data_IF_229278311789
#
_entry.id   IF_229278311789
#
_cell.length_a   1.000
_cell.length_b   1.000
_cell.length_c   1.000
_cell.angle_alpha   90.00
_cell.angle_beta   90.00
_cell.angle_gamma   90.00
#
_symmetry.space_group_name_H-M   'P 1'
#
loop_
_entity.id
_entity.type
_entity.pdbx_description
1 polymer ?
#
# COMPACT_ATOMS: atom_id res chain seq x y z
N UNK A 1 21.64 3.96 4.65
CA UNK A 1 20.69 3.56 4.79
C UNK A 1 19.73 3.25 3.21
N UNK A 2 19.90 2.01 2.57
CA UNK A 2 19.55 1.63 1.23
C UNK A 2 17.82 2.19 1.20
N UNK A 3 17.48 3.56 0.78
CA UNK A 3 16.01 3.89 0.45
C UNK A 3 15.58 2.72 -0.88
N UNK A 4 14.96 1.65 -0.47
CA UNK A 4 14.50 0.53 -1.36
C UNK A 4 13.16 1.58 -1.80
N UNK A 5 13.38 2.14 -3.15
CA UNK A 5 12.42 2.91 -3.78
C UNK A 5 11.98 1.46 -3.81
N UNK A 6 10.02 2.18 -4.23
CA UNK A 6 9.43 0.70 -4.19
C UNK A 6 8.96 0.72 -5.79
N UNK A 7 9.31 -0.60 -6.00
CA UNK A 7 9.24 -0.62 -7.71
C UNK A 7 8.26 -1.11 -8.34
N UNK A 8 6.64 -1.12 -7.50
CA UNK A 8 5.83 -1.34 -7.93
C UNK A 8 5.01 0.09 -8.66
N UNK A 9 4.66 -0.40 -10.35
CA UNK A 9 4.34 -0.07 -10.85
C UNK A 9 2.70 0.05 -11.32
N UNK A 10 2.99 -1.87 -11.81
CA UNK A 10 1.30 -2.03 -12.07
C UNK A 10 1.17 -3.12 -11.44
N UNK A 11 -0.04 -4.10 -11.28
CA UNK A 11 -0.60 -4.89 -10.76
C UNK A 11 -1.82 -5.66 -11.58
N UNK A 12 -1.83 -6.56 -11.54
CA UNK A 12 -2.87 -7.81 -12.16
C UNK A 12 -4.09 -7.92 -10.82
N UNK A 13 -5.04 -7.78 -11.13
CA UNK A 13 -6.21 -8.43 -10.02
C UNK A 13 -7.18 -9.16 -10.60
N UNK A 14 -7.62 -9.84 -9.42
CA UNK A 14 -8.97 -10.42 -10.31
C UNK A 14 -9.53 -10.80 -8.67
N UNK A 15 -11.21 -10.34 -9.93
CA UNK A 15 -12.38 -10.96 -8.27
C UNK A 15 -12.78 -12.12 -8.30
N UNK A 16 -12.47 -12.38 -6.93
CA UNK A 16 -12.80 -13.58 -5.98
C UNK A 16 -14.40 -13.69 -5.70
N UNK A 17 -15.37 -14.26 -6.64
CA UNK A 17 -16.73 -14.00 -6.67
C UNK A 17 -17.53 -14.76 -4.74
N UNK A 18 -16.77 -15.61 -4.39
CA UNK A 18 -17.04 -16.11 -3.00
C UNK A 18 -16.97 -15.17 -2.23
N UNK A 19 -15.67 -14.40 -2.11
CA UNK A 19 -15.44 -12.80 -1.02
C UNK A 19 -16.04 -12.32 -1.53
N UNK A 20 -16.58 -11.59 -3.22
CA UNK A 20 -17.11 -10.47 -3.19
C UNK A 20 -16.12 -8.99 -3.21
N UNK A 21 -14.53 -9.54 -3.45
CA UNK A 21 -13.74 -8.71 -3.31
C UNK A 21 -12.40 -9.17 -4.37
N UNK A 22 -11.61 -7.68 -4.28
CA UNK A 22 -10.67 -7.99 -5.52
C UNK A 22 -8.99 -8.15 -4.47
N UNK A 23 -8.73 -9.18 -5.42
CA UNK A 23 -7.22 -9.59 -5.30
C UNK A 23 -6.45 -9.54 -5.92
N UNK A 24 -4.69 -8.99 -5.44
CA UNK A 24 -3.94 -9.28 -6.49
C UNK A 24 -3.79 -10.51 -6.89
N UNK A 25 -3.31 -10.38 -7.82
CA UNK A 25 -2.50 -12.02 -8.72
C UNK A 25 -1.30 -11.59 -9.14
N UNK A 26 -1.06 -10.61 -9.40
CA UNK A 26 0.43 -10.48 -9.98
C UNK A 26 0.66 -9.47 -9.79
N UNK A 27 1.92 -8.56 -9.40
CA UNK A 27 2.55 -7.20 -9.39
C UNK A 27 4.41 -6.95 -9.73
N UNK A 28 4.44 -6.06 -10.15
CA UNK A 28 5.77 -5.35 -10.55
C UNK A 28 6.80 -5.72 -9.44
N UNK A 29 6.62 -5.72 -8.02
CA UNK A 29 7.34 -5.54 -6.71
C UNK A 29 6.93 -6.74 -6.13
N UNK A 30 7.15 -8.39 -6.76
CA UNK A 30 6.55 -9.48 -5.66
C UNK A 30 7.46 -9.75 -4.35
N UNK A 31 8.50 -9.03 -4.36
CA UNK A 31 9.22 -9.21 -3.17
C UNK A 31 8.70 -8.54 -1.88
N UNK A 32 8.26 -7.19 -2.53
CA UNK A 32 7.67 -6.57 -1.10
C UNK A 32 6.55 -6.44 -1.27
N UNK A 33 5.48 -6.94 -2.26
CA UNK A 33 4.19 -6.82 -1.89
C UNK A 33 3.72 -8.24 -2.38
N UNK A 34 3.52 -9.20 -1.62
CA UNK A 34 3.57 -10.85 -1.52
C UNK A 34 1.99 -11.08 -1.89
N UNK A 35 1.63 -11.08 -3.45
CA UNK A 35 0.46 -11.19 -4.00
C UNK A 35 -0.45 -12.33 -3.48
N UNK A 36 -0.54 -12.88 -2.78
CA UNK A 36 -1.12 -14.34 -1.94
C UNK A 36 -1.65 -13.57 -0.97
N UNK A 37 -2.97 -13.47 -0.75
CA UNK A 37 -3.67 -12.70 0.49
C UNK A 37 -3.61 -11.10 0.08
N UNK A 38 -2.93 -10.63 -0.54
CA UNK A 38 -3.08 -9.69 -0.79
C UNK A 38 -4.48 -8.62 -1.56
N UNK A 39 -5.38 -8.32 -0.85
CA UNK A 39 -6.90 -7.62 -0.96
C UNK A 39 -6.20 -6.42 -1.65
N UNK A 40 -7.05 -5.37 -2.35
CA UNK A 40 -6.89 -3.77 -2.98
C UNK A 40 -8.83 -3.78 -3.00
N UNK A 41 -8.41 -2.19 -2.40
CA UNK A 41 -9.80 -1.88 -2.09
C UNK A 41 -10.44 -1.15 -3.81
N UNK A 42 -11.54 -1.45 -3.69
CA UNK A 42 -12.17 -0.99 -5.68
C UNK A 42 -12.72 0.62 -5.33
N UNK A 43 -13.21 1.50 -6.08
CA UNK A 43 -13.42 3.04 -6.66
C UNK A 43 -14.44 2.72 -5.57
N UNK A 44 -15.44 2.10 -5.00
CA UNK A 44 -16.85 2.04 -4.20
C UNK A 44 -16.31 2.05 -3.06
N UNK A 45 -15.57 0.90 -2.25
CA UNK A 45 -15.03 0.70 -0.89
C UNK A 45 -14.12 2.05 -0.85
N UNK A 46 -13.42 2.74 -1.15
CA UNK A 46 -12.15 3.59 -0.49
C UNK A 46 -13.32 4.83 -0.57
N UNK A 47 -14.41 5.28 -1.05
CA UNK A 47 -15.14 6.75 -0.88
C UNK A 47 -16.04 6.34 0.34
N UNK A 48 -16.65 5.17 0.35
CA UNK A 48 -17.41 4.53 1.61
C UNK A 48 -16.85 5.00 2.72
N UNK A 49 -15.46 4.29 2.66
CA UNK A 49 -14.48 4.10 4.21
C UNK A 49 -14.12 5.30 3.96
N UNK A 50 -14.26 6.75 3.47
CA UNK A 50 -13.80 8.14 3.82
C UNK A 50 -15.27 8.43 4.51
N UNK A 51 -15.91 8.30 4.05
CA UNK A 51 -17.83 8.61 4.57
C UNK A 51 -17.38 7.96 5.94
N UNK A 52 -16.83 6.93 6.59
CA UNK A 52 -17.45 6.07 7.39
C UNK A 52 -16.31 6.91 8.43
N UNK A 53 -14.96 7.21 8.09
CA UNK A 53 -13.85 7.93 8.66
C UNK A 53 -13.99 9.57 9.05
N UNK A 54 -15.09 10.00 8.34
CA UNK A 54 -15.73 11.34 8.64
C UNK A 54 -15.95 11.84 9.92
N UNK A 55 -16.69 11.01 11.07
CA UNK A 55 -16.78 10.99 12.28
C UNK A 55 -15.17 11.78 13.10
N UNK A 56 -14.07 10.83 12.51
CA UNK A 56 -12.43 10.85 13.35
C UNK A 56 -11.85 11.88 12.79
N UNK A 57 -12.45 12.87 11.82
CA UNK A 57 -12.04 14.21 11.64
C UNK A 57 -12.02 14.83 12.81
N UNK A 58 -12.82 15.24 13.93
CA UNK A 58 -12.87 16.09 14.79
C UNK A 58 -11.83 15.72 15.95
N UNK A 59 -11.29 13.97 15.60
CA UNK A 59 -10.62 13.65 16.72
C UNK A 59 -9.11 13.79 16.25
N UNK A 60 -8.75 13.91 15.40
CA UNK A 60 -7.40 14.46 14.72
C UNK A 60 -7.11 13.43 13.66
N UNK A 61 -8.38 13.06 12.83
CA UNK A 61 -7.64 12.19 11.35
C UNK A 61 -6.63 12.89 10.40
N UNK A 62 -5.44 12.28 10.16
CA UNK A 62 -4.30 12.70 9.24
C UNK A 62 -4.88 12.52 7.96
N UNK A 63 -4.42 13.13 6.94
CA UNK A 63 -4.83 12.55 5.94
C UNK A 63 -3.45 12.71 5.23
N UNK A 64 -2.35 13.03 6.08
CA UNK A 64 -1.09 12.59 5.58
C UNK A 64 -0.63 10.56 5.48
N UNK A 65 -1.41 10.70 6.79
CA UNK A 65 -1.42 9.16 7.04
C UNK A 65 -2.41 8.25 6.39
N UNK A 66 -3.50 9.23 5.98
CA UNK A 66 -4.44 8.11 5.22
C UNK A 66 -3.78 7.95 3.62
N UNK A 67 -3.39 9.25 3.13
CA UNK A 67 -2.35 9.11 1.50
C UNK A 67 -1.09 7.93 1.49
N UNK A 68 -0.89 8.13 2.78
CA UNK A 68 0.66 7.26 2.82
C UNK A 68 0.66 5.33 2.96
N UNK A 69 -0.76 5.58 3.19
CA UNK A 69 -1.29 4.08 3.39
C UNK A 69 -1.88 3.06 2.30
N UNK A 70 -2.04 4.29 0.91
CA UNK A 70 -2.65 3.58 -0.08
C UNK A 70 -1.81 4.35 -1.12
N UNK A 71 -1.30 3.10 -2.49
CA UNK A 71 -0.88 3.20 -3.70
C UNK A 71 -2.28 3.39 -4.58
N UNK A 72 -2.28 4.70 -5.24
CA UNK A 72 -3.43 4.80 -6.21
C UNK A 72 -3.35 3.78 -6.87
N UNK A 73 -4.07 3.11 -7.84
CA UNK A 73 -3.99 3.09 -9.48
C UNK A 73 -5.16 3.02 -10.24
N UNK A 74 -4.91 2.94 -11.74
CA UNK A 74 -5.99 3.18 -12.25
C UNK A 74 -6.21 1.88 -13.23
N UNK A 75 -7.66 1.10 -13.77
CA UNK A 75 -7.62 0.62 -14.93
C UNK A 75 -6.95 1.08 -16.11
N UNK A 76 -6.26 -0.38 -16.96
CA UNK A 76 -5.65 0.05 -17.92
C UNK A 76 -5.99 -0.87 -18.89
N UNK A 77 -6.47 -2.32 -18.64
CA UNK A 77 -6.89 -3.32 -19.75
C UNK A 77 -7.66 -4.60 -18.78
N UNK A 78 -8.81 -5.07 -19.30
CA UNK A 78 -10.35 -5.62 -19.23
C UNK A 78 -10.38 -7.14 -19.42
N UNK A 79 -9.28 -7.92 -19.02
CA UNK A 79 -10.11 -9.16 -19.75
C UNK A 79 -10.79 -10.01 -19.42
N UNK A 80 -11.95 -9.63 -19.89
CA UNK A 80 -13.21 -10.05 -19.55
C UNK A 80 -13.14 -11.55 -19.79
N UNK A 81 -12.05 -12.69 -20.87
CA UNK A 81 -12.53 -13.79 -20.99
C UNK A 81 -11.78 -14.62 -20.26
N UNK A 82 -10.55 -14.07 -19.45
CA UNK A 82 -9.75 -14.89 -18.13
C UNK A 82 -10.27 -14.73 -17.02
N UNK A 83 -10.39 -15.42 -16.46
CA UNK A 83 -10.84 -15.06 -14.85
C UNK A 83 -11.41 -13.62 -14.19
N UNK A 84 -12.02 -12.93 -15.10
CA UNK A 84 -11.90 -11.59 -14.93
C UNK A 84 -10.84 -10.76 -14.47
N UNK A 85 -9.96 -10.80 -15.03
CA UNK A 85 -8.92 -10.03 -14.10
C UNK A 85 -8.42 -8.66 -14.77
N UNK A 86 -8.11 -7.56 -13.97
CA UNK A 86 -8.11 -6.52 -14.40
C UNK A 86 -6.32 -6.15 -14.42
N UNK A 87 -6.36 -5.48 -15.82
CA UNK A 87 -4.38 -4.88 -15.48
C UNK A 87 -4.25 -3.37 -14.78
N UNK A 88 -4.00 -3.07 -14.15
CA UNK A 88 -3.81 -1.88 -13.20
C UNK A 88 -2.60 -0.87 -13.64
N UNK A 89 -2.63 0.11 -13.57
CA UNK A 89 -1.02 1.04 -13.64
C UNK A 89 -1.35 2.02 -12.43
N UNK A 90 -0.08 2.12 -11.92
CA UNK A 90 0.11 3.34 -10.83
C UNK A 90 0.35 4.18 -11.38
N UNK A 91 -0.78 4.74 -10.17
CA UNK A 91 -0.93 6.57 -11.12
C UNK A 91 -0.18 7.50 -9.60
N UNK A 92 0.64 8.79 -10.39
CA UNK A 92 1.67 9.64 -9.10
C UNK A 92 0.15 10.63 -8.75
N UNK A 93 -0.91 10.42 -8.56
CA UNK A 93 -2.03 11.48 -8.34
C UNK A 93 -2.55 11.47 -6.77
N UNK A 94 -2.82 11.91 -6.14
CA UNK A 94 -3.26 11.69 -4.57
C UNK A 94 -4.64 11.11 -4.92
N UNK A 95 -4.71 10.26 -3.95
CA UNK A 95 -5.91 8.90 -3.82
C UNK A 95 -7.45 10.13 -3.30
N UNK A 96 -6.66 11.42 -2.30
CA UNK A 96 -8.20 12.03 -1.89
C UNK A 96 -8.36 13.17 -2.86
N UNK A 97 -7.55 13.40 -3.95
CA UNK A 97 -7.87 14.69 -4.67
C UNK A 97 -8.01 14.78 -6.03
N UNK A 98 -8.15 13.13 -6.55
CA UNK A 98 -8.35 12.72 -7.70
C UNK A 98 -9.88 12.35 -7.56
N UNK A 99 -10.35 13.04 -9.05
CA UNK A 99 -11.94 12.79 -9.43
C UNK A 99 -12.31 10.94 -9.85
N UNK A 100 -11.11 10.67 -10.76
CA UNK A 100 -11.08 9.29 -11.24
C UNK A 100 -11.42 8.52 -10.07
N UNK A 101 -12.26 7.13 -11.14
CA UNK A 101 -12.36 6.18 -10.21
C UNK A 101 -10.83 4.98 -9.86
N UNK A 102 -10.33 5.21 -8.87
CA UNK A 102 -8.96 4.53 -7.99
C UNK A 102 -9.37 3.57 -7.76
N UNK A 103 -8.62 2.44 -8.06
CA UNK A 103 -8.19 1.40 -6.69
C UNK A 103 -7.37 1.62 -5.77
N UNK A 104 -7.33 1.49 -4.79
CA UNK A 104 -6.39 1.82 -3.53
C UNK A 104 -6.05 0.42 -2.86
N UNK A 105 -4.38 0.09 -3.47
CA UNK A 105 -3.48 -0.68 -2.52
C UNK A 105 -2.94 -0.77 -1.68
N UNK A 106 -3.16 -1.50 -0.17
CA UNK A 106 -2.61 -1.36 0.83
C UNK A 106 -1.34 -0.97 0.39
N UNK A 107 -0.33 0.00 1.02
CA UNK A 107 1.14 0.38 1.24
C UNK A 107 1.79 -0.68 2.18
N UNK A 108 1.97 -1.97 2.04
CA UNK A 108 2.09 -3.38 2.81
C UNK A 108 3.33 -3.07 2.83
N UNK A 109 4.80 -2.42 2.09
CA UNK A 109 5.95 -2.81 1.35
C UNK A 109 6.74 -3.49 3.00
N UNK A 110 6.39 -2.38 4.50
CA UNK A 110 7.23 -2.94 5.37
C UNK A 110 6.64 -3.81 6.38
N UNK A 111 5.62 -4.53 5.71
CA UNK A 111 5.15 -5.42 6.69
C UNK A 111 4.04 -4.90 7.70
N UNK A 112 4.29 -5.42 8.21
CA UNK A 112 3.80 -5.23 10.33
C UNK A 112 4.38 -3.62 10.55
N UNK A 113 5.00 -2.99 9.88
CA UNK A 113 5.34 -1.38 10.14
C UNK A 113 5.93 -0.55 8.70
N UNK A 114 4.73 -0.62 7.91
CA UNK A 114 4.32 -0.29 6.65
C UNK A 114 3.04 1.13 6.83
N UNK A 115 3.01 2.02 6.31
CA UNK A 115 2.19 3.07 6.55
C UNK A 115 0.92 2.72 6.15
N UNK A 116 0.08 1.96 5.78
CA UNK A 116 -0.93 0.87 6.18
C UNK A 116 -0.78 0.19 7.32
N UNK A 117 -0.14 0.07 8.43
CA UNK A 117 0.11 -0.59 9.40
C UNK A 117 -0.05 0.80 10.13
N UNK A 118 0.05 1.90 10.30
CA UNK A 118 0.37 2.98 10.47
C UNK A 118 -0.73 3.51 10.71
N UNK A 119 -1.64 3.60 9.52
CA UNK A 119 -3.12 3.86 9.30
C UNK A 119 -3.74 3.68 10.51
N UNK A 120 -3.91 2.00 9.75
CA UNK A 120 -4.82 0.74 11.30
C UNK A 120 -4.55 1.11 13.04
N UNK A 121 -3.22 1.63 12.98
CA UNK A 121 -3.37 2.30 14.58
C UNK A 121 -3.89 3.38 14.60
N UNK A 122 -4.09 4.40 13.47
CA UNK A 122 -4.36 5.99 13.85
C UNK A 122 -5.68 6.10 13.87
N UNK A 123 -6.37 5.07 12.83
CA UNK A 123 -7.37 4.98 13.16
C UNK A 123 -8.75 4.53 14.09
N UNK A 124 -7.42 3.44 14.32
CA UNK A 124 -8.20 2.45 15.65
C UNK A 124 -7.95 3.40 17.31
N UNK A 125 -6.77 4.24 17.21
CA UNK A 125 -6.90 5.12 18.40
C UNK A 125 -7.79 6.20 18.36
N UNK A 126 -8.50 6.87 17.22
CA UNK A 126 -9.18 7.80 16.81
C UNK A 126 -10.78 6.87 17.21
N UNK A 127 -10.71 6.07 16.86
CA UNK A 127 -11.93 4.70 17.17
C UNK A 127 -12.29 4.87 18.63
N UNK A 128 -11.54 4.55 19.23
CA UNK A 128 -11.24 4.48 21.13
C UNK A 128 -11.67 5.75 21.76
N UNK A 129 -11.45 7.00 21.05
CA UNK A 129 -11.60 8.15 21.30
C UNK A 129 -12.49 8.52 21.38
N UNK A 130 -13.21 7.94 20.05
CA UNK A 130 -15.04 8.62 19.76
C UNK A 130 -16.01 7.89 20.45
N UNK A 131 -15.25 6.15 20.73
CA UNK A 131 -16.03 5.65 21.39
C UNK A 131 -16.23 5.98 23.12
N UNK A 132 -15.02 6.18 23.79
CA UNK A 132 -14.90 6.76 24.94
C UNK A 132 -16.03 8.12 25.14
N UNK A 133 -15.80 8.92 24.55
CA UNK A 133 -16.33 10.18 24.31
C UNK A 133 -18.17 9.79 24.18
N UNK A 134 -18.89 8.91 23.15
CA UNK A 134 -20.00 8.63 22.60
C UNK A 134 -20.80 7.66 23.57
N UNK A 135 -19.77 6.52 24.51
CA UNK A 135 -20.57 5.99 24.70
C UNK A 135 -20.09 6.05 26.39
N UNK A 136 -21.06 6.18 27.66
CA UNK A 136 -20.76 5.68 28.72
C UNK A 136 -20.55 4.28 29.66
N UNK A 137 -19.08 4.34 29.41
CA UNK A 137 -18.58 3.12 29.86
C UNK A 137 -18.08 3.02 31.12
N UNK A 138 -17.92 1.61 31.80
CA UNK A 138 -17.92 1.94 33.61
C UNK A 138 -16.42 2.25 33.46
N UNK A 139 -15.46 1.79 32.59
CA UNK A 139 -13.63 1.96 32.11
C UNK A 139 -13.89 2.09 30.77
N UNK A 140 -12.50 3.35 31.25
CA UNK A 140 -12.77 3.38 29.99
C UNK A 140 -11.78 2.95 28.61
N UNK A 141 -12.37 2.71 27.45
CA UNK A 141 -11.84 1.54 26.64
C UNK A 141 -10.28 1.86 26.44
N UNK A 142 -9.38 0.80 26.05
CA UNK A 142 -7.58 1.55 26.09
C UNK A 142 -7.75 1.06 24.47
N UNK A 143 -6.72 1.24 23.93
CA UNK A 143 -6.22 1.17 22.42
C UNK A 143 -5.89 -0.63 22.55
N UNK A 144 -5.53 -1.07 23.63
CA UNK A 144 -4.75 -2.06 24.02
C UNK A 144 -5.86 -3.49 24.05
N UNK A 145 -7.17 -2.67 24.91
CA UNK A 145 -8.00 -3.84 24.53
C UNK A 145 -9.23 -4.22 22.90
N UNK A 146 -8.72 -3.22 22.66
CA UNK A 146 -9.11 -3.19 21.01
C UNK A 146 -8.61 -3.91 20.13
N UNK A 147 -7.20 -4.04 20.12
CA UNK A 147 -6.13 -4.40 19.58
C UNK A 147 -6.29 -6.01 20.23
N UNK A 148 -6.13 -6.24 21.38
CA UNK A 148 -6.07 -7.85 21.52
C UNK A 148 -7.89 -8.32 20.92
N UNK A 149 -8.54 -8.35 20.97
CA UNK A 149 -10.06 -8.51 20.49
C UNK A 149 -9.58 -8.38 18.86
N UNK A 150 -9.57 -7.49 17.96
CA UNK A 150 -9.25 -7.58 16.92
C UNK A 150 -8.01 -8.74 16.39
N UNK A 151 -6.96 -8.80 17.35
CA UNK A 151 -5.86 -9.75 17.49
C UNK A 151 -6.86 -11.04 17.09
N UNK A 152 -7.33 -11.18 18.14
CA UNK A 152 -8.25 -12.66 18.21
C UNK A 152 -8.89 -12.82 17.05
N UNK A 153 -10.04 -12.04 16.34
CA UNK A 153 -10.57 -12.05 14.95
C UNK A 153 -9.77 -12.36 13.95
N UNK A 154 -8.39 -11.43 13.43
CA UNK A 154 -7.11 -12.22 12.48
C UNK A 154 -7.04 -13.14 12.58
N UNK A 155 -6.74 -13.63 13.97
CA UNK A 155 -5.70 -14.99 14.56
C UNK A 155 -6.66 -16.12 14.15
N UNK A 156 -8.15 -15.77 14.13
CA UNK A 156 -9.04 -16.61 13.95
C UNK A 156 -9.31 -17.54 12.41
N UNK A 157 -9.02 -16.08 11.75
CA UNK A 157 -9.47 -15.91 10.17
C UNK A 157 -8.12 -17.24 9.91
N UNK A 158 -6.80 -16.36 10.33
CA UNK A 158 -5.61 -16.98 9.91
C UNK A 158 -5.74 -18.58 10.24
N UNK A 159 -5.77 -18.84 11.64
CA UNK A 159 -6.56 -20.60 11.76
C UNK A 159 -6.88 -21.10 10.99
N UNK A 160 -8.21 -20.84 10.35
CA UNK A 160 -8.96 -20.97 9.08
C UNK A 160 -8.83 -20.97 7.90
N UNK A 161 -6.93 -20.52 7.91
CA UNK A 161 -6.82 -20.39 6.26
C UNK A 161 -7.50 -19.59 5.45
N UNK A 162 -7.76 -18.35 6.40
CA UNK A 162 -8.63 -17.07 5.37
C UNK A 162 -7.62 -15.79 5.44
N UNK A 163 -7.25 -15.38 4.18
CA UNK A 163 -7.07 -13.98 3.82
C UNK A 163 -8.13 -12.90 4.44
N UNK A 164 -7.31 -11.87 5.08
CA UNK A 164 -8.20 -10.88 5.34
C UNK A 164 -8.17 -9.80 3.98
N UNK A 165 -9.47 -9.20 3.94
CA UNK A 165 -9.17 -7.74 2.91
C UNK A 165 -9.16 -6.75 3.69
N UNK A 166 -8.15 -5.43 3.38
CA UNK A 166 -7.67 -4.52 3.93
C UNK A 166 -9.60 -3.50 4.27
N UNK A 167 -10.69 -4.04 3.29
CA UNK A 167 -11.93 -3.26 3.52
C UNK A 167 -12.36 -4.11 4.91
N UNK A 168 -12.23 -5.57 4.94
CA UNK A 168 -12.37 -5.78 6.17
C UNK A 168 -12.04 -5.35 7.54
N UNK A 169 -10.31 -5.34 7.53
CA UNK A 169 -9.84 -4.65 8.64
C UNK A 169 -9.85 -3.13 8.98
N UNK A 170 -10.38 -2.97 7.75
CA UNK A 170 -10.70 -0.81 8.12
C UNK A 170 -11.89 -0.96 9.00
N UNK A 171 -13.10 -2.31 8.24
CA UNK A 171 -14.31 -1.97 9.16
C UNK A 171 -14.80 -2.72 10.12
N UNK A 172 -13.68 -3.75 10.98
CA UNK A 172 -13.75 -4.02 12.08
C UNK A 172 -13.35 -3.20 13.00
N UNK A 173 -12.23 -2.23 12.79
CA UNK A 173 -11.73 -0.89 13.36
C UNK A 173 -13.09 0.14 13.77
N UNK A 174 -13.68 0.32 12.65
CA UNK A 174 -14.83 1.56 12.23
C UNK A 174 -15.83 1.70 12.89
N UNK A 175 -16.15 -0.14 12.71
CA UNK A 175 -17.37 -0.55 13.85
C UNK A 175 -17.11 -1.34 14.58
N UNK A 176 -16.11 -1.47 15.39
CA UNK A 176 -15.76 -1.55 16.63
C UNK A 176 -16.64 -1.05 17.75
N UNK A 177 -17.59 -2.50 18.31
CA UNK A 177 -18.23 -1.76 19.85
C UNK A 177 -17.92 -2.70 20.73
N UNK A 178 -17.67 -2.26 21.87
CA UNK A 178 -17.32 -3.31 23.05
C UNK A 178 -18.69 -3.81 23.72
N UNK A 179 -18.26 -5.24 23.87
CA UNK A 179 -19.50 -6.15 24.30
C UNK A 179 -20.16 -5.85 24.91
N UNK A 180 -21.86 -5.62 24.93
CA UNK A 180 -23.10 -5.13 25.47
C UNK A 180 -23.24 -3.54 25.34
N UNK A 181 -22.20 -3.15 24.84
CA UNK A 181 -22.83 -1.71 24.43
C UNK A 181 -23.15 -1.27 22.68
N UNK A 182 -24.22 -0.40 22.77
CA UNK A 182 -24.42 0.32 21.32
C UNK A 182 -24.01 1.81 21.18
N UNK A 183 -22.85 1.82 20.14
CA UNK A 183 -22.54 3.14 19.69
C UNK A 183 -24.00 4.05 19.59
N UNK A 184 -24.67 4.88 20.35
CA UNK A 184 -25.93 5.82 19.97
C UNK A 184 -24.80 6.21 18.61
N UNK A 185 -25.79 5.79 17.62
CA UNK A 185 -26.13 6.63 16.76
C UNK A 185 -26.46 7.47 16.50
N UNK A 186 -26.64 8.78 16.08
CA UNK A 186 -27.64 9.82 15.89
C UNK A 186 -28.59 9.25 14.84
N UNK A 187 -30.21 9.12 15.95
CA UNK A 187 -31.29 8.61 15.47
C UNK A 187 -31.80 7.94 14.33
N UNK A 188 -30.93 8.33 13.27
CA UNK A 188 -31.55 8.15 11.34
C UNK A 188 -30.25 6.78 10.86
N UNK A 189 -30.69 5.83 10.94
CA UNK A 189 -30.02 4.41 10.29
C UNK A 189 -30.03 4.36 8.73
N UNK A 190 -31.04 5.74 8.58
CA UNK A 190 -30.72 5.79 7.23
C UNK A 190 -30.04 6.90 6.26
N UNK A 191 -29.02 7.43 7.16
CA UNK A 191 -27.75 8.07 6.48
C UNK A 191 -26.81 7.61 6.67
N UNK A 192 -26.41 6.12 6.97
CA UNK A 192 -25.20 5.47 6.83
C UNK A 192 -25.23 4.75 5.46
N UNK A 193 -24.14 5.20 4.70
CA UNK A 193 -24.11 4.80 3.03
C UNK A 193 -24.27 3.30 3.11
N UNK A 194 -25.13 2.31 2.47
CA UNK A 194 -25.27 1.30 2.10
C UNK A 194 -23.83 0.76 1.80
N UNK A 195 -23.44 -0.27 2.72
CA UNK A 195 -22.31 -1.14 2.56
C UNK A 195 -22.17 -1.53 1.32
N UNK A 196 -21.17 -0.90 0.20
CA UNK A 196 -21.27 -1.63 -1.10
C UNK A 196 -21.06 -2.98 -1.35
N UNK A 197 -21.39 -3.54 -2.01
CA UNK A 197 -21.91 -4.94 -2.48
C UNK A 197 -20.94 -4.65 -3.99
N UNK A 198 -19.91 -5.94 -4.31
CA UNK A 198 -19.05 -6.19 -4.68
C UNK A 198 -18.92 -6.26 -5.56
N UNK A 199 -18.20 -4.73 -6.03
CA UNK A 199 -18.60 -4.33 -6.82
C UNK A 199 -17.99 -4.49 -8.79
N UNK A 200 -18.03 -6.13 -8.97
CA UNK A 200 -17.77 -6.93 -9.96
C UNK A 200 -18.38 -6.72 -11.35
N UNK A 201 -19.75 -6.22 -11.37
CA UNK A 201 -21.30 -6.24 -12.21
C UNK A 201 -20.23 -4.37 -12.55
N UNK A 202 -20.35 -3.51 -11.58
CA UNK A 202 -20.01 -2.19 -12.07
C UNK A 202 -19.01 -1.68 -12.66
N UNK A 203 -17.60 -2.38 -11.84
CA UNK A 203 -16.30 -2.23 -12.82
C UNK A 203 -16.71 -2.35 -14.50
N UNK A 204 -17.46 -3.71 -14.86
CA UNK A 204 -16.99 -3.93 -16.29
C UNK A 204 -17.89 -2.74 -16.89
N UNK A 205 -17.87 -1.44 -16.70
CA UNK A 205 -18.33 -0.39 -16.86
C UNK A 205 -17.57 0.67 -17.31
N UNK A 206 -16.50 0.42 -16.01
CA UNK A 206 -15.69 1.33 -16.04
C UNK A 206 -15.13 1.96 -17.45
N UNK A 207 -14.84 3.15 -18.32
CA UNK A 207 -14.02 3.25 -19.63
C UNK A 207 -12.55 2.44 -19.50
N UNK A 208 -12.82 1.72 -20.58
CA UNK A 208 -11.15 1.21 -20.64
C UNK A 208 -10.58 2.81 -20.85
N UNK A 209 -9.29 3.27 -20.32
CA UNK A 209 -8.26 4.24 -21.13
C UNK A 209 -7.44 3.94 -22.33
N UNK A 210 -8.24 4.57 -22.95
CA UNK A 210 -7.74 4.43 -24.38
C UNK A 210 -6.70 5.08 -24.57
N UNK A 211 -5.24 4.17 -24.39
CA UNK A 211 -3.79 4.80 -24.49
C UNK A 211 -3.72 5.57 -23.02
N UNK A 212 -3.14 5.06 -21.71
CA UNK A 212 -2.05 5.88 -21.14
C UNK A 212 -1.11 5.92 -21.84
N UNK A 213 -0.90 7.48 -21.87
CA UNK A 213 0.44 7.94 -22.78
C UNK A 213 1.45 7.15 -22.02
N UNK A 214 2.80 6.36 -22.79
CA UNK A 214 3.50 5.91 -22.82
C UNK A 214 4.27 6.71 -21.89
N UNK A 215 4.69 8.06 -22.59
CA UNK A 215 5.19 8.79 -21.65
C UNK A 215 4.90 9.06 -20.15
N UNK A 216 4.09 8.45 -19.28
CA UNK A 216 4.08 8.41 -17.63
C UNK A 216 5.28 7.28 -17.44
N UNK A 217 5.79 6.20 -18.16
CA UNK A 217 6.65 5.19 -18.08
C UNK A 217 8.11 6.22 -17.84
N UNK A 218 7.84 7.19 -18.37
CA UNK A 218 9.12 7.84 -19.52
C UNK A 218 9.61 8.73 -18.50
N UNK A 219 8.78 9.69 -17.75
CA UNK A 219 8.04 10.82 -17.36
C UNK A 219 8.78 10.72 -15.51
N UNK A 220 8.20 9.72 -15.55
CA UNK A 220 8.90 9.23 -13.85
C UNK A 220 10.27 8.76 -13.69
N UNK A 221 11.21 8.94 -15.00
CA UNK A 221 13.24 9.08 -15.03
C UNK A 221 12.88 10.80 -14.36
N UNK A 222 12.79 10.87 -13.35
CA UNK A 222 13.32 11.98 -13.04
C UNK A 222 14.76 12.12 -12.96
N UNK A 223 15.79 12.73 -13.69
CA UNK A 223 17.02 13.48 -13.83
C UNK A 223 17.62 13.05 -12.65
N UNK A 224 18.76 11.75 -12.72
CA UNK A 224 20.12 11.79 -12.46
C UNK A 224 21.09 12.09 -13.12
N UNK A 225 21.04 13.84 -13.61
CA UNK A 225 22.20 14.05 -14.29
C UNK A 225 23.10 14.84 -13.25
N UNK A 226 24.26 13.45 -12.51
CA UNK A 226 25.18 14.52 -11.83
C UNK A 226 26.41 13.62 -11.83
N UNK A 227 26.94 12.57 -12.55
CA UNK A 227 28.17 12.29 -13.03
C UNK A 227 29.22 13.49 -13.23
N UNK A 228 30.28 13.58 -12.29
CA UNK A 228 30.65 14.66 -12.82
C UNK A 228 32.31 14.58 -13.66
N UNK A 229 32.32 15.47 -14.20
CA UNK A 229 33.21 15.48 -15.63
C UNK A 229 34.63 14.85 -15.17
N UNK A 230 34.70 13.82 -15.95
CA UNK A 230 36.19 13.28 -15.68
C UNK A 230 37.30 14.20 -16.00
N UNK A 231 38.67 14.58 -15.86
CA UNK A 231 39.61 15.40 -16.28
C UNK A 231 40.75 14.67 -16.96
N UNK A 232 40.50 14.77 -19.10
CA UNK A 232 41.28 13.68 -19.04
C UNK A 232 42.94 14.37 -18.93
N UNK A 233 43.47 13.75 -18.59
CA UNK A 233 45.31 13.68 -18.99
C UNK A 233 45.96 12.28 -19.24
N UNK A 234 46.01 11.60 -19.66
CA UNK A 234 47.06 10.28 -20.11
C UNK A 234 47.59 11.01 -21.18
N UNK A 235 48.80 11.52 -20.70
CA UNK A 235 49.56 11.62 -22.27
C UNK A 235 50.25 10.13 -22.91
N UNK A 236 50.54 10.68 -23.99
CA UNK A 236 51.14 9.43 -24.90
C UNK A 236 52.64 9.51 -24.57
N UNK A 237 53.47 8.97 -24.02
CA UNK A 237 54.92 8.81 -23.48
C UNK A 237 55.46 7.27 -23.80
N UNK A 238 56.44 7.09 -25.29
CA UNK A 238 56.68 5.69 -25.16
C UNK A 238 58.39 5.61 -24.61
N UNK A 239 58.61 4.52 -24.92
CA UNK A 239 60.15 4.03 -25.30
C UNK A 239 60.97 3.32 -23.69
N UNK A 240 60.54 1.96 -23.37
CA UNK A 240 61.96 0.87 -23.48
C UNK A 240 62.87 1.49 -22.65
N UNK A 241 63.31 -0.11 -22.36
CA UNK A 241 64.28 -0.57 -21.79
C UNK A 241 65.37 0.04 -20.68
N UNK A 242 65.59 -0.70 -19.54
CA UNK A 242 66.88 -1.17 -18.95
C UNK A 242 67.83 -0.87 -18.35
N UNK A 243 67.66 -1.55 -17.18
CA UNK A 243 69.38 -1.82 -16.78
C UNK A 243 70.07 -1.06 -15.56
N UNK A 244 69.92 -2.06 -14.34
CA UNK A 244 70.27 -1.33 -12.66
C UNK A 244 70.62 -2.74 -11.84
N UNK A 245 71.30 -3.42 -12.29
CA UNK A 245 71.61 -4.57 -11.06
C UNK A 245 72.04 -4.04 -9.30
N UNK A 246 71.66 -5.14 -8.43
CA UNK A 246 73.05 -4.99 -7.14
C UNK A 246 72.46 -5.98 -6.79
N UNK A 247 72.90 -7.34 -6.84
CA UNK A 247 73.14 -8.34 -6.12
C UNK A 247 74.60 -7.91 -5.54
N UNK A 248 74.35 -8.22 -3.79
CA UNK A 248 75.36 -8.87 -2.64
C UNK A 248 75.80 -9.98 -2.95
N UNK A 249 77.30 -9.82 -3.01
CA UNK A 249 78.54 -11.01 -3.44
C UNK A 249 77.99 -12.03 -2.03
N UNK A 250 78.34 -13.13 -1.79
CA UNK A 250 78.69 -14.30 -1.30
C UNK A 250 79.73 -15.16 -1.77
N UNK A 251 81.44 -14.98 -1.27
CA UNK A 251 82.17 -15.85 -1.86
C UNK A 251 82.26 -16.96 -1.13
N UNK A 252 82.70 -18.12 -2.29
CA UNK A 252 82.93 -19.31 -2.02
C UNK A 252 83.49 -20.36 -2.87
N UNK A 253 84.28 -20.33 -3.06
CA UNK A 253 86.10 -21.53 -1.97
C UNK A 253 86.86 -21.74 -3.10
N UNK A 254 87.96 -21.83 -2.98
CA UNK A 254 89.40 -22.45 -3.35
C UNK A 254 89.90 -22.81 -4.90
#
# INVERSE_FOLDING_TARGET
MAVTTSKLLWCTIRFKEKEGNWWVKENSDPKHYEPDGLGILDPFQFPWILDMMDPLREYGLSNEVLEAAFVPFQPQEIDKDKDQTVRLVRVAEHILDSEEQLFALPNVKDGDKGAYADFLEHIMRLRVKLINDTIKLEQKLTVEDVDEQLSELRNQAMIEGRDIHPFEEIIDILEFVPVGHEVPSDDDDDDKPARPQGAAEDIADLPDVEEVDKDMEKNLRWDDEDEPAEPGASEEGGESEGGGKASGKSGRRR
#
